data_IF_073846439219
#
_entry.id   IF_073846439219
#
_cell.length_a   1.000
_cell.length_b   1.000
_cell.length_c   1.000
_cell.angle_alpha   90.00
_cell.angle_beta   90.00
_cell.angle_gamma   90.00
#
_symmetry.space_group_name_H-M   'P 1'
#
loop_
_entity.id
_entity.type
_entity.pdbx_description
1 polymer ?
#
# COMPACT_ATOMS: atom_id res chain seq x y z
N UNK A 1 17.34 -3.72 -0.82
CA UNK A 1 18.61 -4.22 -1.70
C UNK A 1 18.04 -4.32 -2.81
N UNK A 2 18.97 -4.15 -4.14
CA UNK A 2 18.72 -3.96 -5.39
C UNK A 2 19.49 -5.44 -5.60
N UNK A 3 18.87 -6.32 -6.32
CA UNK A 3 19.44 -7.47 -7.19
C UNK A 3 19.88 -7.05 -8.58
N UNK A 4 20.96 -7.11 -8.56
CA UNK A 4 21.14 -6.87 -10.10
C UNK A 4 20.71 -8.27 -11.22
N UNK A 5 20.02 -8.18 -12.11
CA UNK A 5 20.08 -9.03 -12.75
C UNK A 5 20.57 -9.01 -14.30
N UNK A 6 21.81 -9.89 -14.36
CA UNK A 6 22.37 -9.55 -15.34
C UNK A 6 21.66 -10.54 -16.40
N UNK A 7 21.24 -9.29 -17.27
CA UNK A 7 20.60 -10.70 -18.72
C UNK A 7 21.79 -10.49 -19.60
N UNK A 8 21.77 -12.09 -20.31
CA UNK A 8 22.96 -12.62 -20.85
C UNK A 8 22.11 -12.65 -22.08
N UNK A 9 22.77 -11.97 -23.35
CA UNK A 9 22.46 -11.73 -24.70
C UNK A 9 22.32 -13.06 -24.87
N UNK A 10 21.29 -13.72 -25.28
CA UNK A 10 21.59 -15.17 -26.52
C UNK A 10 21.74 -14.60 -27.90
N UNK A 11 23.11 -15.34 -28.31
CA UNK A 11 22.64 -15.06 -29.54
C UNK A 11 22.19 -16.33 -30.67
N UNK A 12 21.20 -16.68 -29.89
CA UNK A 12 20.33 -17.27 -30.31
C UNK A 12 19.07 -16.95 -31.81
N UNK A 13 19.80 -15.27 -31.63
CA UNK A 13 18.41 -14.45 -32.29
C UNK A 13 18.59 -14.54 -33.80
N UNK A 14 19.57 -15.32 -34.34
CA UNK A 14 19.69 -15.43 -36.16
C UNK A 14 18.62 -16.38 -36.21
N UNK A 15 18.40 -17.56 -35.80
CA UNK A 15 17.61 -18.59 -36.25
C UNK A 15 16.00 -18.07 -35.94
N UNK A 16 15.57 -17.41 -35.32
CA UNK A 16 14.25 -16.75 -35.05
C UNK A 16 13.98 -15.79 -36.00
N UNK A 17 14.64 -15.28 -36.53
CA UNK A 17 13.88 -14.20 -37.47
C UNK A 17 13.55 -14.60 -38.61
N UNK A 18 13.62 -15.57 -38.62
CA UNK A 18 12.58 -16.43 -40.44
C UNK A 18 10.79 -16.84 -40.14
N UNK A 19 11.16 -16.80 -38.81
CA UNK A 19 9.34 -17.58 -38.71
C UNK A 19 8.49 -16.51 -37.56
N UNK A 20 9.57 -15.07 -37.67
CA UNK A 20 8.67 -13.76 -36.72
C UNK A 20 7.74 -12.70 -37.25
N UNK A 21 8.30 -13.32 -38.90
CA UNK A 21 7.62 -12.48 -39.49
C UNK A 21 5.98 -12.27 -39.82
N UNK A 22 5.01 -13.00 -38.93
CA UNK A 22 3.58 -13.26 -39.30
C UNK A 22 3.11 -13.15 -38.04
N UNK A 23 3.81 -13.23 -37.39
CA UNK A 23 3.00 -13.68 -35.53
C UNK A 23 3.53 -12.26 -34.30
N UNK A 24 4.14 -11.74 -34.51
CA UNK A 24 4.81 -10.86 -33.75
C UNK A 24 3.84 -9.68 -33.83
N UNK A 25 2.61 -9.51 -33.37
CA UNK A 25 2.03 -8.68 -32.93
C UNK A 25 2.12 -9.31 -31.32
N UNK A 26 3.27 -9.03 -31.14
CA UNK A 26 3.03 -8.89 -29.70
C UNK A 26 2.28 -7.74 -29.16
N UNK A 27 0.84 -8.16 -28.12
CA UNK A 27 0.44 -7.46 -27.77
C UNK A 27 1.43 -6.99 -26.60
N UNK A 28 2.13 -6.15 -26.54
CA UNK A 28 2.04 -5.34 -25.56
C UNK A 28 1.12 -5.40 -24.50
N UNK A 29 0.85 -5.96 -23.76
CA UNK A 29 -0.33 -5.89 -22.73
C UNK A 29 0.58 -4.94 -21.73
N UNK A 30 0.79 -3.50 -22.05
CA UNK A 30 0.93 -3.05 -20.82
C UNK A 30 0.03 -3.66 -19.93
N UNK A 31 -0.04 -4.07 -18.61
CA UNK A 31 -0.13 -4.59 -17.78
C UNK A 31 0.21 -3.48 -16.41
N UNK A 32 -0.59 -2.62 -16.51
CA UNK A 32 -0.37 -1.39 -15.56
C UNK A 32 -1.37 -1.86 -14.70
N UNK A 33 -0.32 -2.67 -13.54
CA UNK A 33 -0.40 -3.23 -12.29
C UNK A 33 -0.10 -2.13 -11.90
N UNK A 34 -1.80 -1.35 -11.65
CA UNK A 34 -2.15 -0.39 -10.50
C UNK A 34 -1.84 -1.03 -9.14
N UNK A 35 -1.08 -0.70 -8.48
CA UNK A 35 -0.57 -0.88 -7.29
C UNK A 35 -1.59 -0.12 -6.38
N UNK A 36 -2.69 -0.67 -5.69
CA UNK A 36 -3.15 0.14 -4.70
C UNK A 36 -2.25 0.60 -3.44
N UNK A 37 -1.96 2.04 -3.15
CA UNK A 37 -1.24 2.25 -2.01
C UNK A 37 -1.42 2.71 -0.94
N UNK A 38 -0.90 1.84 0.16
CA UNK A 38 -1.55 1.73 1.32
C UNK A 38 -0.57 2.59 2.48
N UNK A 39 -0.93 3.83 2.59
CA UNK A 39 0.29 4.84 3.28
C UNK A 39 -0.32 4.75 5.00
N UNK A 40 1.16 4.38 5.71
CA UNK A 40 0.54 4.53 7.38
C UNK A 40 1.34 5.48 7.81
N UNK A 41 0.39 6.35 8.54
CA UNK A 41 1.69 7.33 9.30
C UNK A 41 0.91 7.35 10.85
N UNK A 42 2.00 8.18 11.84
CA UNK A 42 1.57 8.15 13.03
C UNK A 42 2.22 9.62 13.60
N UNK A 43 0.73 10.42 14.34
CA UNK A 43 1.07 11.65 14.59
C UNK A 43 2.45 11.95 15.92
N UNK A 44 2.59 11.03 16.53
CA UNK A 44 3.99 11.27 17.36
C UNK A 44 4.44 9.28 17.19
N UNK A 45 5.42 9.46 17.52
CA UNK A 45 6.56 7.78 18.40
C UNK A 45 6.84 8.37 19.49
N UNK A 46 6.91 8.84 20.33
CA UNK A 46 6.99 9.23 21.84
C UNK A 46 5.85 9.31 22.52
N UNK A 47 5.02 8.47 23.19
CA UNK A 47 4.09 8.20 24.03
C UNK A 47 4.52 8.06 25.42
N UNK A 48 4.02 8.51 26.48
CA UNK A 48 3.86 8.46 28.24
C UNK A 48 2.97 7.09 27.94
N UNK A 49 2.79 6.29 28.99
CA UNK A 49 1.80 5.15 29.37
C UNK A 49 0.28 6.11 29.81
N UNK A 50 -0.87 5.20 28.84
CA UNK A 50 -1.74 6.41 29.26
C UNK A 50 -2.08 7.42 27.92
N UNK A 51 -1.17 7.95 27.40
CA UNK A 51 -1.26 8.57 26.69
C UNK A 51 -2.03 8.27 25.14
N UNK A 52 -2.46 8.72 24.64
CA UNK A 52 -3.05 8.26 23.09
C UNK A 52 -2.04 9.54 22.38
N UNK A 53 -2.58 8.18 20.94
CA UNK A 53 -1.53 8.85 19.52
C UNK A 53 -2.91 8.62 18.76
N UNK A 54 -2.82 9.01 17.25
CA UNK A 54 -3.10 8.76 15.90
C UNK A 54 -2.32 8.06 15.25
N UNK A 55 -3.10 7.08 14.52
CA UNK A 55 -2.79 6.03 13.47
C UNK A 55 -3.35 6.59 12.59
N UNK A 56 -3.04 6.74 11.47
CA UNK A 56 -3.60 7.43 9.81
C UNK A 56 -3.23 6.55 9.02
N UNK A 57 -4.18 5.64 8.44
CA UNK A 57 -3.76 5.45 7.57
C UNK A 57 -4.61 5.70 6.07
N UNK A 58 -3.84 5.90 4.82
CA UNK A 58 -4.69 6.68 3.60
C UNK A 58 -4.38 5.62 2.83
N UNK A 59 -5.30 5.30 2.34
CA UNK A 59 -5.80 4.09 0.78
C UNK A 59 -6.19 4.84 -0.19
N UNK A 60 -5.97 4.32 -1.43
CA UNK A 60 -6.25 4.99 -2.93
C UNK A 60 -7.52 4.67 -3.00
N UNK A 61 -8.12 5.19 -3.97
CA UNK A 61 -9.33 5.11 -3.98
C UNK A 61 -10.14 3.57 -4.76
N UNK A 62 -9.05 2.92 -5.03
CA UNK A 62 -9.70 1.65 -5.48
C UNK A 62 -9.42 0.40 -4.52
N UNK A 63 -9.57 0.86 -3.78
CA UNK A 63 -9.88 0.01 -2.33
C UNK A 63 -11.06 0.50 -1.56
N UNK A 64 -12.04 -0.69 -1.66
CA UNK A 64 -13.40 0.09 -0.69
C UNK A 64 -13.52 -0.45 0.73
N UNK A 65 -12.27 -1.42 1.32
CA UNK A 65 -12.35 -2.52 1.91
C UNK A 65 -11.73 -1.64 3.58
N UNK A 66 -11.97 -1.79 4.34
CA UNK A 66 -11.89 -1.54 5.57
C UNK A 66 -10.60 -1.94 5.80
N UNK A 67 -9.73 -1.13 6.75
CA UNK A 67 -8.65 -1.36 7.23
C UNK A 67 -8.60 -2.79 8.18
N UNK A 68 -7.96 -3.98 8.48
CA UNK A 68 -8.23 -4.70 9.57
C UNK A 68 -7.22 -4.30 10.27
N UNK A 69 -7.81 -3.58 11.75
CA UNK A 69 -7.17 -3.11 12.53
C UNK A 69 -6.99 -4.47 13.56
N UNK A 70 -7.24 -5.70 13.52
CA UNK A 70 -7.34 -6.30 14.52
C UNK A 70 -5.75 -6.85 15.23
N UNK A 71 -4.65 -6.60 14.37
CA UNK A 71 -3.16 -6.48 14.60
C UNK A 71 -2.94 -5.34 15.76
N UNK A 72 -3.91 -4.54 15.58
CA UNK A 72 -3.24 -3.44 16.54
C UNK A 72 -3.77 -3.97 17.90
N UNK A 73 -5.36 -4.68 17.93
CA UNK A 73 -5.33 -4.73 18.75
C UNK A 73 -4.54 -5.76 20.05
N UNK A 74 -3.80 -6.25 19.94
CA UNK A 74 -2.52 -7.10 20.61
C UNK A 74 -1.86 -5.85 22.09
N UNK A 75 -1.38 -5.11 21.20
CA UNK A 75 -0.90 -3.84 21.93
C UNK A 75 -1.33 -2.59 22.49
N UNK A 76 -2.13 -2.29 21.77
CA UNK A 76 -3.51 -1.18 21.71
C UNK A 76 -4.73 -0.90 22.15
N UNK A 77 -5.32 0.04 22.48
CA UNK A 77 -6.67 0.46 22.82
C UNK A 77 -7.10 1.03 21.76
N UNK A 78 -8.02 0.39 20.89
CA UNK A 78 -8.75 1.38 20.30
C UNK A 78 -10.04 2.46 21.00
N UNK A 79 -9.57 3.50 21.01
CA UNK A 79 -10.39 4.28 22.00
C UNK A 79 -11.10 4.93 20.73
N UNK A 80 -11.04 5.29 19.29
CA UNK A 80 -12.29 5.27 18.42
C UNK A 80 -11.51 5.80 17.17
N UNK A 81 -12.58 5.37 15.78
CA UNK A 81 -11.99 5.76 14.89
C UNK A 81 -13.22 6.31 13.92
N UNK A 82 -12.18 6.98 12.60
CA UNK A 82 -12.96 7.50 11.66
C UNK A 82 -12.46 7.55 10.74
N UNK A 83 -13.33 8.27 9.40
CA UNK A 83 -13.04 8.06 8.09
C UNK A 83 -13.24 9.06 7.23
N UNK A 84 -12.33 9.69 6.52
CA UNK A 84 -12.07 10.86 5.37
C UNK A 84 -12.19 10.24 4.44
N UNK A 85 -13.15 10.64 3.37
CA UNK A 85 -13.28 10.66 2.24
C UNK A 85 -12.81 12.04 1.20
N UNK A 86 -11.71 11.68 0.09
CA UNK A 86 -10.93 12.74 -0.83
C UNK A 86 -11.14 12.42 -1.52
N UNK A 87 -12.18 13.50 -2.57
CA UNK A 87 -11.78 13.46 -4.05
C UNK A 87 -11.81 14.60 -4.66
N UNK A 88 -10.59 14.35 -5.55
CA UNK A 88 -9.83 15.38 -6.41
C UNK A 88 -9.91 15.50 -7.68
N UNK A 89 -10.26 16.34 -8.23
CA UNK A 89 -10.09 16.17 -9.68
C UNK A 89 -9.71 17.68 -10.52
N UNK A 90 -8.74 17.20 -11.38
CA UNK A 90 -7.59 18.17 -11.90
C UNK A 90 -7.52 17.51 -13.41
N UNK A 91 -7.48 18.59 -14.47
CA UNK A 91 -8.01 18.31 -15.73
C UNK A 91 -8.39 17.15 -16.63
N UNK A 92 -9.87 16.73 -15.42
CA UNK A 92 -10.94 15.84 -15.59
C UNK A 92 -9.91 14.50 -15.62
N UNK A 93 -8.76 14.64 -14.75
CA UNK A 93 -8.67 13.09 -14.04
C UNK A 93 -8.84 13.47 -12.53
N UNK A 94 -9.61 12.02 -12.07
CA UNK A 94 -10.50 11.82 -10.92
C UNK A 94 -9.71 11.40 -10.08
N UNK A 95 -8.54 11.77 -8.74
CA UNK A 95 -8.08 11.09 -7.99
C UNK A 95 -9.33 11.06 -6.69
N UNK A 96 -9.17 9.66 -5.74
CA UNK A 96 -9.76 9.96 -4.66
C UNK A 96 -9.02 8.99 -3.71
N UNK A 97 -8.74 9.36 -2.84
CA UNK A 97 -8.14 8.52 -1.73
C UNK A 97 -9.57 8.94 0.23
N UNK A 98 -8.96 7.80 0.89
CA UNK A 98 -9.95 7.37 2.00
C UNK A 98 -8.81 8.10 3.31
N UNK A 99 -8.97 8.49 4.29
CA UNK A 99 -8.02 8.17 5.15
C UNK A 99 -8.78 8.23 6.49
N UNK A 100 -8.31 6.52 6.96
CA UNK A 100 -8.84 6.09 8.21
C UNK A 100 -7.83 6.79 9.71
N UNK A 101 -8.58 6.88 10.85
CA UNK A 101 -8.07 7.66 11.53
C UNK A 101 -8.03 6.45 12.98
N UNK A 102 -7.36 5.90 13.53
CA UNK A 102 -7.37 5.25 14.58
C UNK A 102 -6.77 6.01 15.79
N UNK A 103 -7.42 6.16 17.23
CA UNK A 103 -7.08 6.65 18.41
C UNK A 103 -6.67 5.49 19.36
N UNK A 104 -5.12 5.40 19.48
CA UNK A 104 -4.65 4.22 20.24
C UNK A 104 -3.90 4.35 21.10
N UNK A 105 -4.38 3.76 22.55
CA UNK A 105 -3.40 3.70 23.35
C UNK A 105 -2.64 2.47 23.98
N UNK A 106 -1.35 2.44 24.11
CA UNK A 106 -0.80 1.14 24.51
C UNK A 106 -1.76 0.16 26.10
N UNK A 107 -1.24 -0.64 25.64
CA UNK A 107 -2.18 -1.32 27.21
C UNK A 107 -0.60 -1.54 28.46
N UNK A 108 0.32 -1.55 27.72
CA UNK A 108 1.43 -1.20 28.69
C UNK A 108 3.04 -0.46 28.28
N UNK A 109 3.56 -0.37 28.99
CA UNK A 109 5.36 0.63 28.88
C UNK A 109 6.00 -0.44 28.23
N UNK A 110 6.57 0.05 27.08
CA UNK A 110 7.66 -0.22 26.56
C UNK A 110 7.36 -0.02 25.00
N UNK A 111 8.19 -0.08 24.30
CA UNK A 111 9.21 -0.02 22.94
C UNK A 111 7.62 -1.18 21.92
N UNK A 112 7.01 -0.58 21.09
CA UNK A 112 6.19 -1.34 20.55
C UNK A 112 6.26 -0.60 18.94
N UNK A 113 6.26 -1.78 17.83
CA UNK A 113 5.87 -1.26 16.24
C UNK A 113 5.13 -1.85 15.87
N UNK A 114 4.44 -0.58 15.62
CA UNK A 114 3.20 -0.75 14.86
C UNK A 114 3.05 -1.67 13.72
N UNK A 115 2.19 -2.76 13.75
CA UNK A 115 2.18 -3.54 13.22
C UNK A 115 1.59 -3.48 10.99
N UNK A 116 2.22 -3.71 10.02
CA UNK A 116 1.48 -3.51 9.21
C UNK A 116 -0.08 -3.96 8.80
N UNK A 117 -0.95 -3.05 8.96
CA UNK A 117 -2.15 -2.88 8.53
C UNK A 117 -2.49 -3.35 7.24
N UNK A 118 -3.95 -4.53 7.07
CA UNK A 118 -3.64 -4.72 5.82
C UNK A 118 -5.32 -4.33 5.51
N UNK A 119 -5.23 -3.93 4.39
CA UNK A 119 -6.40 -3.05 3.28
C UNK A 119 -6.74 -4.04 2.04
N UNK A 120 -8.15 -4.50 1.97
CA UNK A 120 -8.37 -5.49 1.48
C UNK A 120 -6.96 -6.55 1.49
N UNK A 121 -5.96 -6.82 -0.16
CA UNK A 121 -5.17 -7.56 -0.49
C UNK A 121 -3.40 -6.65 -0.47
N UNK A 122 -3.61 -5.41 0.19
CA UNK A 122 -2.72 -4.52 0.33
C UNK A 122 -2.33 -4.81 1.67
N UNK A 123 -1.26 -4.19 2.08
CA UNK A 123 -0.74 -3.62 3.27
C UNK A 123 0.26 -2.42 3.55
N UNK A 124 0.08 -1.46 4.26
CA UNK A 124 0.71 -0.33 5.13
C UNK A 124 2.30 -0.84 5.02
#
# INVERSE_FOLDING_TARGET
MVEKIKVRSFSILRSISRILSGAFIFILINLNVTWADVTASVDRNNIELNESFTLKIIVDSLIDEEPDASALEKDFIISSRSQLSNTTIINGAISRSRTWSYTLTAKRAGDFIIPSVIVGSEKS
#
